data_IF_207762062254
#
_entry.id   IF_207762062254
#
_cell.length_a   1.000
_cell.length_b   1.000
_cell.length_c   1.000
_cell.angle_alpha   90.00
_cell.angle_beta   90.00
_cell.angle_gamma   90.00
#
_symmetry.space_group_name_H-M   'P 1'
#
loop_
_entity.id
_entity.type
_entity.pdbx_description
1 polymer ?
#
# COMPACT_ATOMS: atom_id res chain seq x y z
N UNK A 1 39.02 63.03 8.35
CA UNK A 1 37.94 61.87 9.00
C UNK A 1 36.28 62.67 9.12
N UNK A 2 36.46 63.93 8.66
CA UNK A 2 35.14 64.61 8.84
C UNK A 2 34.42 64.63 7.56
N UNK A 3 34.95 64.17 6.79
CA UNK A 3 33.90 64.70 5.16
C UNK A 3 32.84 63.74 4.53
N UNK A 4 32.75 61.99 5.56
CA UNK A 4 32.01 61.00 5.17
C UNK A 4 30.94 61.14 5.88
N UNK A 5 30.86 61.70 7.09
CA UNK A 5 29.69 61.54 7.63
C UNK A 5 28.44 62.62 7.04
N UNK A 6 28.70 63.32 6.18
CA UNK A 6 28.06 64.03 5.98
C UNK A 6 27.14 63.55 4.54
N UNK A 7 27.87 62.55 3.39
CA UNK A 7 27.05 62.05 2.65
C UNK A 7 26.22 61.23 2.87
N UNK A 8 26.15 60.34 3.90
CA UNK A 8 25.69 59.61 4.23
C UNK A 8 23.89 59.72 4.74
N UNK A 9 24.60 60.89 5.41
CA UNK A 9 23.08 61.40 6.21
C UNK A 9 22.24 62.09 5.68
N UNK A 10 22.75 62.32 4.39
CA UNK A 10 22.08 63.20 3.07
C UNK A 10 21.03 61.87 2.05
N UNK A 11 21.82 61.04 2.26
CA UNK A 11 21.05 59.66 1.33
C UNK A 11 20.08 58.86 2.30
N UNK A 12 20.05 58.64 3.57
CA UNK A 12 19.52 58.21 4.30
C UNK A 12 18.07 58.92 4.08
N UNK A 13 17.65 59.97 4.34
CA UNK A 13 17.04 61.20 4.63
C UNK A 13 16.41 61.36 3.79
N UNK A 14 17.12 60.62 2.02
CA UNK A 14 16.22 61.39 0.94
C UNK A 14 15.32 59.84 0.88
N UNK A 15 16.24 58.62 1.40
CA UNK A 15 15.84 57.19 1.42
C UNK A 15 14.37 57.39 1.90
N UNK A 16 13.92 57.84 2.82
CA UNK A 16 13.31 58.12 3.69
C UNK A 16 12.19 58.51 3.44
N UNK A 17 12.21 60.02 2.58
CA UNK A 17 11.52 60.63 2.04
C UNK A 17 10.94 60.16 0.73
N UNK A 18 11.58 59.15 -0.09
CA UNK A 18 11.00 58.49 -0.92
C UNK A 18 10.14 57.25 -0.97
N UNK A 19 10.46 56.59 0.10
CA UNK A 19 9.47 55.51 0.93
C UNK A 19 8.36 56.02 0.89
N UNK A 20 8.37 57.23 1.76
CA UNK A 20 7.01 57.58 2.81
C UNK A 20 5.98 58.57 1.16
N UNK A 21 7.02 58.67 0.75
CA UNK A 21 5.91 59.13 -0.71
C UNK A 21 5.36 58.12 -1.72
N UNK A 22 6.37 57.03 -1.83
CA UNK A 22 5.75 55.45 -2.55
C UNK A 22 4.43 54.97 -1.70
N UNK A 23 4.61 54.90 0.01
CA UNK A 23 3.41 54.49 0.43
C UNK A 23 2.09 55.45 0.57
N UNK A 24 2.38 56.74 0.19
CA UNK A 24 1.43 57.36 0.20
C UNK A 24 0.64 56.97 -1.24
N UNK A 25 1.17 57.30 -2.00
CA UNK A 25 0.97 56.63 -3.64
C UNK A 25 0.35 55.54 -3.72
N UNK A 26 0.86 54.05 -3.32
CA UNK A 26 0.26 53.30 -3.09
C UNK A 26 -1.17 53.05 -1.94
N UNK A 27 -1.11 53.80 -0.67
CA UNK A 27 -2.72 54.16 0.01
C UNK A 27 -3.59 54.85 -0.77
N UNK A 28 -3.15 55.97 -1.70
CA UNK A 28 -4.28 56.66 -2.77
C UNK A 28 -4.84 55.81 -3.86
N UNK A 29 -4.29 55.05 -4.74
CA UNK A 29 -4.63 53.91 -5.60
C UNK A 29 -5.21 53.30 -4.67
N UNK A 30 -4.11 52.32 -3.92
CA UNK A 30 -5.70 51.37 -3.07
C UNK A 30 -7.11 51.52 -2.94
N UNK A 31 -7.60 53.29 -2.41
CA UNK A 31 -8.54 53.61 -1.66
C UNK A 31 -9.49 54.19 -2.98
N UNK A 32 -8.41 54.40 -4.27
CA UNK A 32 -9.40 54.58 -5.52
C UNK A 32 -10.17 53.07 -6.04
N UNK A 33 -9.25 52.03 -5.57
CA UNK A 33 -9.38 50.84 -6.32
C UNK A 33 -10.72 50.09 -5.45
N UNK A 34 -10.61 50.61 -4.00
CA UNK A 34 -11.68 50.16 -3.11
C UNK A 34 -12.64 51.05 -3.41
N UNK A 35 -12.77 51.67 -3.41
CA UNK A 35 -14.08 52.72 -3.93
C UNK A 35 -14.57 52.52 -5.49
N UNK A 36 -13.79 52.18 -5.92
CA UNK A 36 -14.28 51.52 -7.76
C UNK A 36 -15.46 50.26 -7.34
N UNK A 37 -14.42 49.33 -6.53
CA UNK A 37 -15.44 48.12 -6.26
C UNK A 37 -16.33 48.03 -5.84
N UNK A 38 -17.11 49.83 -4.97
CA UNK A 38 -18.26 49.98 -4.39
C UNK A 38 -19.33 50.23 -4.65
N UNK A 39 -18.79 51.32 -5.99
CA UNK A 39 -19.50 51.83 -7.01
C UNK A 39 -20.19 50.77 -7.71
N UNK A 40 -19.38 49.68 -8.23
CA UNK A 40 -20.29 48.44 -9.24
C UNK A 40 -21.28 47.72 -8.71
N UNK A 41 -20.87 47.68 -6.79
CA UNK A 41 -21.97 47.20 -6.13
C UNK A 41 -23.27 47.48 -6.05
N UNK A 42 -23.58 48.53 -6.65
CA UNK A 42 -24.93 49.70 -6.36
C UNK A 42 -25.70 49.92 -7.21
N UNK A 43 -25.43 49.42 -8.74
CA UNK A 43 -26.48 49.21 -9.76
C UNK A 43 -27.28 48.16 -9.51
N UNK A 44 -28.44 47.81 -8.75
CA UNK A 44 -29.24 47.33 -8.96
C UNK A 44 -29.91 47.19 -10.97
N UNK A 45 -29.19 46.01 -11.19
CA UNK A 45 -29.67 45.63 -12.79
C UNK A 45 -31.01 44.76 -12.12
N UNK A 46 -31.98 45.10 -12.62
CA UNK A 46 -33.72 44.49 -12.68
C UNK A 46 -33.40 44.32 -14.03
N UNK A 47 -32.66 42.24 -14.02
CA UNK A 47 -33.28 41.89 -14.89
C UNK A 47 -34.68 40.53 -14.75
N UNK A 48 -35.33 41.43 -15.68
CA UNK A 48 -36.96 40.55 -15.50
C UNK A 48 -36.26 39.61 -16.63
N UNK A 49 -35.97 38.10 -15.75
CA UNK A 49 -35.95 37.08 -16.70
C UNK A 49 -36.98 35.77 -15.77
N UNK A 50 -37.97 36.56 -16.59
CA UNK A 50 -39.01 34.64 -16.23
C UNK A 50 -38.56 33.87 -16.66
N UNK A 51 -37.55 33.09 -16.28
CA UNK A 51 -37.64 32.13 -16.97
C UNK A 51 -37.73 30.52 -15.32
N UNK A 52 -38.86 30.35 -15.71
CA UNK A 52 -39.42 29.03 -14.15
C UNK A 52 -38.29 27.94 -14.60
N UNK A 53 -37.29 28.56 -14.01
CA UNK A 53 -36.41 27.15 -13.66
C UNK A 53 -37.39 26.23 -12.74
N UNK A 54 -37.47 25.31 -12.84
CA UNK A 54 -38.25 24.80 -11.41
C UNK A 54 -37.11 24.42 -10.67
N UNK A 55 -36.82 25.10 -9.55
CA UNK A 55 -35.58 24.97 -8.18
C UNK A 55 -35.79 23.20 -7.84
N UNK A 56 -37.15 23.01 -8.07
CA UNK A 56 -36.91 21.30 -7.62
C UNK A 56 -36.03 20.52 -8.35
N UNK A 57 -35.81 20.58 -9.28
CA UNK A 57 -34.87 20.04 -10.12
C UNK A 57 -33.21 20.28 -9.99
N UNK A 58 -32.83 21.67 -9.75
CA UNK A 58 -31.79 21.91 -9.58
C UNK A 58 -31.10 21.49 -7.97
N UNK A 59 -32.08 21.33 -7.40
CA UNK A 59 -31.56 20.84 -5.97
C UNK A 59 -31.23 19.23 -5.68
N UNK A 60 -31.97 18.68 -6.65
CA UNK A 60 -31.55 17.10 -7.17
C UNK A 60 -30.39 16.86 -7.46
N UNK A 61 -30.37 17.70 -8.60
CA UNK A 61 -28.93 17.41 -9.41
C UNK A 61 -27.50 17.37 -8.02
N UNK A 62 -27.72 18.43 -6.87
CA UNK A 62 -26.88 18.70 -6.55
C UNK A 62 -26.66 18.10 -4.83
N UNK A 63 -27.83 17.17 -4.50
CA UNK A 63 -28.33 16.74 -3.60
C UNK A 63 -27.60 15.20 -3.90
N UNK A 64 -27.25 14.64 -5.01
CA UNK A 64 -26.63 13.61 -5.36
C UNK A 64 -25.53 12.90 -5.42
N UNK A 65 -24.49 14.23 -5.14
CA UNK A 65 -23.10 13.49 -5.30
C UNK A 65 -22.57 13.58 -3.92
N UNK A 66 -22.05 12.48 -3.20
CA UNK A 66 -21.65 12.07 -2.14
C UNK A 66 -20.29 13.24 -2.05
N UNK A 67 -20.61 13.56 -0.37
CA UNK A 67 -19.19 14.46 -0.35
C UNK A 67 -17.79 13.58 0.01
N UNK A 68 -16.51 14.04 -0.27
CA UNK A 68 -15.41 13.27 -0.11
C UNK A 68 -15.58 12.84 1.53
N UNK A 69 -16.18 13.49 2.59
CA UNK A 69 -16.03 12.99 4.01
C UNK A 69 -17.35 11.85 4.23
N UNK A 70 -18.30 11.84 3.69
CA UNK A 70 -19.71 10.86 3.13
C UNK A 70 -18.77 9.45 2.63
N UNK A 71 -17.86 10.08 1.12
CA UNK A 71 -16.88 8.56 0.82
C UNK A 71 -16.44 7.96 1.90
N UNK A 72 -15.65 8.80 3.01
CA UNK A 72 -14.67 8.19 3.83
C UNK A 72 -15.80 7.34 4.87
N UNK A 73 -16.81 7.96 5.41
CA UNK A 73 -17.63 7.27 6.35
C UNK A 73 -17.89 6.10 5.96
N UNK A 74 -18.32 6.16 4.89
CA UNK A 74 -18.97 4.58 4.23
C UNK A 74 -17.96 3.73 4.10
N UNK A 75 -16.81 4.16 3.46
CA UNK A 75 -15.77 2.83 3.23
C UNK A 75 -14.75 2.26 4.72
N UNK A 76 -14.43 3.70 5.28
CA UNK A 76 -13.37 3.00 6.75
C UNK A 76 -13.96 2.15 7.11
N UNK A 77 -14.96 1.20 7.44
CA UNK A 77 -15.28 0.22 8.44
C UNK A 77 -14.79 -0.95 7.36
N UNK A 78 -14.30 -0.94 6.27
CA UNK A 78 -13.73 -1.97 5.36
C UNK A 78 -12.15 -1.45 5.02
N UNK A 79 -11.57 -0.94 5.93
CA UNK A 79 -10.51 -0.34 5.93
C UNK A 79 -10.05 -0.90 6.96
N UNK A 80 -8.42 -1.52 7.39
CA UNK A 80 -8.22 -1.90 8.34
C UNK A 80 -6.86 -1.48 8.29
N UNK A 81 -5.69 -1.67 9.71
CA UNK A 81 -4.34 -1.77 10.11
C UNK A 81 -3.75 -3.32 9.65
N UNK A 82 -3.04 -3.38 9.17
CA UNK A 82 -2.43 -4.63 9.07
C UNK A 82 -1.06 -4.11 10.05
N UNK A 83 -1.38 -5.22 11.31
CA UNK A 83 -0.08 -5.06 12.05
C UNK A 83 1.00 -6.49 11.84
N UNK A 84 1.86 -6.26 11.80
CA UNK A 84 3.02 -7.70 11.51
C UNK A 84 4.01 -7.76 12.40
N UNK A 85 4.32 -8.70 12.63
CA UNK A 85 5.76 -9.27 13.44
C UNK A 85 6.30 -9.73 12.91
N UNK A 86 8.37 -9.78 12.84
CA UNK A 86 8.94 -10.62 12.85
C UNK A 86 9.89 -11.05 13.74
N UNK A 87 10.36 -12.17 13.94
CA UNK A 87 11.33 -12.80 14.90
C UNK A 87 12.78 -12.66 14.22
N UNK A 88 13.36 -11.28 14.79
CA UNK A 88 14.94 -11.34 13.44
C UNK A 88 15.54 -11.76 14.97
N UNK A 89 16.50 -12.80 14.48
CA UNK A 89 17.90 -13.33 14.97
C UNK A 89 18.88 -12.03 14.93
N UNK A 90 19.40 -11.50 15.86
CA UNK A 90 21.03 -10.87 15.33
C UNK A 90 21.74 -11.14 16.37
N UNK A 91 23.14 -10.85 16.47
CA UNK A 91 24.31 -11.26 17.01
C UNK A 91 24.04 -10.87 19.17
N UNK A 92 23.34 -9.89 18.89
CA UNK A 92 22.75 -9.23 20.06
C UNK A 92 21.52 -9.82 20.77
N UNK A 93 20.55 -10.78 20.01
CA UNK A 93 19.88 -11.60 21.02
C UNK A 93 18.73 -11.82 19.86
N UNK A 94 17.46 -12.45 19.91
CA UNK A 94 16.36 -12.41 19.21
C UNK A 94 15.79 -10.87 20.01
N UNK A 95 15.12 -10.13 18.37
CA UNK A 95 14.44 -9.05 18.58
C UNK A 95 13.25 -9.32 17.57
N UNK A 96 11.85 -8.98 18.72
CA UNK A 96 11.27 -8.95 17.36
C UNK A 96 10.98 -7.34 16.80
N UNK A 97 10.33 -7.46 15.32
CA UNK A 97 10.45 -6.38 14.76
C UNK A 97 9.07 -6.24 14.37
N UNK A 98 8.28 -4.87 14.98
CA UNK A 98 6.72 -4.61 14.30
C UNK A 98 7.08 -4.08 13.21
N UNK A 99 5.79 -4.35 12.12
CA UNK A 99 5.64 -3.02 10.85
C UNK A 99 4.38 -2.93 11.07
N UNK A 100 3.73 -1.91 10.36
CA UNK A 100 2.33 -1.66 10.57
C UNK A 100 2.08 -1.26 8.96
N UNK A 101 0.76 -1.22 8.62
CA UNK A 101 0.62 -1.08 7.17
C UNK A 101 -1.26 -0.92 6.96
N UNK A 102 -1.82 -0.77 5.94
CA UNK A 102 -2.73 -0.51 5.94
C UNK A 102 -3.26 -1.73 4.33
N UNK A 103 -4.49 -2.50 4.59
CA UNK A 103 -5.30 -3.28 3.83
C UNK A 103 -6.95 -2.87 3.92
N UNK A 104 -7.99 -3.87 2.70
CA UNK A 104 -9.05 -3.23 2.88
C UNK A 104 -9.63 -4.72 2.79
N UNK A 105 -11.18 -4.94 2.94
CA UNK A 105 -11.83 -5.98 2.94
C UNK A 105 -12.26 -6.01 1.06
N UNK A 106 -12.16 -7.28 0.30
CA UNK A 106 -12.59 -7.38 -1.48
C UNK A 106 -13.81 -8.81 -0.76
N UNK A 107 -13.60 -9.69 0.25
CA UNK A 107 -14.47 -9.98 0.98
C UNK A 107 -14.93 -10.12 2.57
N UNK A 108 -15.87 -10.88 3.32
CA UNK A 108 -16.24 -10.75 4.40
C UNK A 108 -14.90 -11.53 5.31
N UNK A 109 -14.45 -12.33 4.68
CA UNK A 109 -13.01 -12.83 5.51
C UNK A 109 -11.82 -12.48 5.16
N UNK A 110 -11.40 -11.58 3.52
CA UNK A 110 -10.40 -11.72 2.47
C UNK A 110 -10.05 -10.23 2.41
N UNK A 111 -8.37 -9.75 3.01
CA UNK A 111 -8.21 -8.86 2.74
C UNK A 111 -6.51 -8.32 0.98
N UNK A 112 -6.97 -7.68 0.81
CA UNK A 112 -5.98 -7.24 -0.13
C UNK A 112 -4.90 -6.11 0.77
N UNK A 113 -3.88 -6.40 0.40
CA UNK A 113 -2.71 -5.59 0.82
C UNK A 113 -1.85 -5.47 0.03
N UNK A 114 -0.30 -4.47 0.07
CA UNK A 114 0.73 -5.22 -0.57
C UNK A 114 1.98 -6.12 -0.05
N UNK A 115 2.46 -6.87 -0.80
CA UNK A 115 3.33 -7.45 -0.35
C UNK A 115 4.32 -7.33 0.74
N UNK A 116 5.03 -6.05 0.30
CA UNK A 116 6.20 -5.55 1.31
C UNK A 116 5.75 -5.19 2.82
N UNK A 117 4.26 -4.81 2.65
CA UNK A 117 3.72 -4.81 4.25
C UNK A 117 3.95 -6.49 4.97
N UNK A 118 3.62 -7.39 4.44
CA UNK A 118 3.92 -8.74 5.21
C UNK A 118 5.04 -9.55 4.98
N UNK A 119 5.56 -8.95 4.32
CA UNK A 119 7.30 -9.46 3.83
C UNK A 119 7.64 -10.17 5.54
N UNK A 120 8.27 -11.17 5.25
CA UNK A 120 8.92 -11.96 6.15
C UNK A 120 7.96 -12.00 7.54
N UNK A 121 7.06 -11.40 7.71
CA UNK A 121 6.10 -11.60 8.99
C UNK A 121 6.09 -13.26 9.54
N UNK A 122 5.83 -13.25 10.72
CA UNK A 122 5.67 -14.94 11.58
C UNK A 122 4.62 -14.80 11.66
N UNK A 123 3.74 -13.64 12.14
CA UNK A 123 1.94 -12.87 12.59
C UNK A 123 1.35 -12.08 12.13
N UNK A 124 0.62 -12.19 11.59
CA UNK A 124 -0.14 -11.15 11.50
C UNK A 124 -1.47 -10.88 11.76
N UNK A 125 -1.88 -9.69 12.27
CA UNK A 125 -3.14 -9.01 12.64
C UNK A 125 -3.87 -8.57 12.01
N UNK A 126 -5.15 -7.82 12.12
CA UNK A 126 -5.57 -7.19 11.17
C UNK A 126 -6.80 -5.73 12.77
N UNK A 127 -6.17 -5.27 12.49
CA UNK A 127 -7.03 -4.32 13.39
C UNK A 127 -7.57 -3.13 12.90
N UNK A 128 -9.13 -3.59 13.29
CA UNK A 128 -10.30 -2.78 12.51
C UNK A 128 -10.54 -1.72 13.18
N UNK A 129 -11.29 -0.97 12.30
CA UNK A 129 -11.75 0.44 13.02
C UNK A 129 -12.41 0.58 14.16
N UNK A 130 -13.12 -0.25 14.37
CA UNK A 130 -13.41 -0.41 16.07
C UNK A 130 -12.27 -0.33 17.29
N UNK A 131 -10.99 -0.63 16.47
CA UNK A 131 -9.92 -1.05 17.52
C UNK A 131 -9.78 -2.65 17.65
N UNK A 132 -10.70 -3.40 17.35
CA UNK A 132 -10.99 -4.96 17.46
C UNK A 132 -9.63 -5.75 16.93
N UNK A 133 -8.80 -6.56 17.13
CA UNK A 133 -8.18 -7.39 16.78
C UNK A 133 -8.50 -8.98 16.28
N UNK A 134 -8.31 -9.26 15.64
CA UNK A 134 -8.54 -10.43 15.05
C UNK A 134 -6.85 -11.07 14.49
N UNK A 135 -7.00 -12.22 14.21
CA UNK A 135 -5.58 -12.64 13.74
C UNK A 135 -5.84 -13.22 12.18
N UNK A 136 -5.10 -13.31 11.36
CA UNK A 136 -5.30 -13.00 9.97
C UNK A 136 -4.28 -14.31 9.42
N UNK A 137 -3.94 -14.84 8.35
CA UNK A 137 -2.82 -15.08 7.50
C UNK A 137 -2.61 -14.47 6.05
N UNK A 138 -1.36 -15.14 6.06
CA UNK A 138 -1.01 -14.61 4.69
C UNK A 138 -1.51 -15.85 3.73
N UNK A 139 -2.85 -15.29 2.58
CA UNK A 139 -2.76 -16.68 1.51
C UNK A 139 -2.26 -16.68 0.44
N UNK A 140 -1.59 -15.48 0.11
CA UNK A 140 -0.49 -15.67 -0.86
C UNK A 140 -0.10 -14.23 -1.41
N UNK A 141 1.11 -13.96 -2.08
CA UNK A 141 1.26 -12.69 -1.98
C UNK A 141 2.09 -13.11 -4.19
N UNK A 142 1.84 -11.75 -5.20
CA UNK A 142 2.75 -10.94 -5.57
C UNK A 142 4.05 -10.64 -5.83
N UNK A 143 5.12 -11.10 -5.71
CA UNK A 143 6.15 -10.02 -5.28
C UNK A 143 6.56 -8.90 -6.63
N UNK A 144 6.19 -9.25 -7.69
CA UNK A 144 6.57 -8.74 -8.75
C UNK A 144 5.58 -7.72 -8.48
N UNK A 145 4.57 -7.58 -8.73
CA UNK A 145 3.62 -6.14 -8.74
C UNK A 145 3.66 -5.62 -6.82
N UNK A 146 3.92 -6.55 -6.11
CA UNK A 146 3.84 -5.76 -4.43
C UNK A 146 2.38 -6.27 -4.34
N UNK A 147 1.18 -7.48 -4.23
CA UNK A 147 0.61 -7.53 -3.74
C UNK A 147 -0.07 -8.79 -3.00
N UNK A 148 0.02 -8.62 -1.88
CA UNK A 148 -0.85 -9.64 -0.75
C UNK A 148 -2.55 -9.50 -0.79
N UNK A 149 -2.47 -11.31 -0.43
CA UNK A 149 -3.97 -11.65 -0.45
C UNK A 149 -4.30 -12.16 1.09
N UNK A 150 -4.52 -11.96 2.13
CA UNK A 150 -5.10 -12.05 3.29
C UNK A 150 -6.15 -12.84 3.80
N UNK A 151 -6.41 -13.53 4.66
CA UNK A 151 -7.17 -14.32 5.05
C UNK A 151 -7.30 -14.06 6.85
N UNK A 152 -8.90 -13.52 7.45
CA UNK A 152 -9.22 -13.45 8.21
C UNK A 152 -9.26 -15.24 8.89
N UNK A 153 -8.56 -15.40 10.33
CA UNK A 153 -8.95 -16.88 10.64
C UNK A 153 -9.41 -16.95 12.19
N UNK A 154 -9.70 -15.84 12.45
CA UNK A 154 -10.40 -15.85 13.51
C UNK A 154 -11.78 -16.28 13.30
N UNK A 155 -12.31 -17.52 14.31
CA UNK A 155 -13.88 -18.21 13.91
C UNK A 155 -14.68 -17.56 13.82
N UNK A 156 -15.84 -17.57 12.83
CA UNK A 156 -17.06 -16.74 13.40
C UNK A 156 -16.55 -15.32 13.00
N UNK A 157 -15.85 -14.88 12.71
CA UNK A 157 -15.72 -13.38 12.31
C UNK A 157 -15.83 -13.32 10.39
N UNK A 158 -16.86 -12.31 10.27
CA UNK A 158 -16.97 -11.79 9.37
C UNK A 158 -17.36 -10.52 9.44
N UNK A 159 -16.39 -9.45 7.83
CA UNK A 159 -16.86 -8.02 8.10
C UNK A 159 -17.91 -7.51 7.28
N UNK A 160 -18.65 -6.51 8.01
CA UNK A 160 -19.67 -6.22 6.87
C UNK A 160 -19.81 -5.17 5.94
N UNK A 161 -19.12 -4.24 6.13
CA UNK A 161 -18.12 -3.64 4.86
C UNK A 161 -16.97 -4.31 3.73
N UNK A 162 -17.35 -4.53 3.48
CA UNK A 162 -16.38 -5.25 1.78
C UNK A 162 -16.32 -3.72 1.12
N UNK A 163 -15.20 -3.41 0.40
CA UNK A 163 -15.22 -2.16 -0.50
C UNK A 163 -15.22 -2.87 -2.03
N UNK A 164 -16.00 -1.74 -2.91
CA UNK A 164 -16.31 -2.40 -4.14
C UNK A 164 -14.96 -2.09 -5.19
N UNK A 165 -14.67 -3.16 -5.59
CA UNK A 165 -13.53 -2.88 -6.90
C UNK A 165 -14.48 -1.63 -8.23
N UNK A 166 -13.68 -0.75 -8.36
CA UNK A 166 -14.45 -0.22 -9.50
C UNK A 166 -13.54 -0.35 -10.54
N UNK A 167 -13.18 0.37 -11.76
CA UNK A 167 -12.30 0.34 -12.92
C UNK A 167 -11.27 1.19 -12.91
N UNK A 168 -10.29 0.80 -13.03
CA UNK A 168 -8.81 1.88 -13.24
C UNK A 168 -8.24 2.34 -13.86
N UNK A 169 -9.36 1.78 -15.72
CA UNK A 169 -8.92 1.46 -16.59
C UNK A 169 -9.95 2.65 -17.10
N UNK A 170 -10.76 3.07 -16.60
CA UNK A 170 -12.06 4.29 -16.66
C UNK A 170 -11.70 5.35 -16.11
N UNK A 171 -10.37 5.16 -15.45
CA UNK A 171 -10.03 6.67 -14.66
C UNK A 171 -9.12 7.91 -15.47
N UNK A 172 -9.19 8.97 -15.29
CA UNK A 172 -8.60 9.64 -16.41
C UNK A 172 -7.84 10.77 -15.46
N UNK A 173 -6.50 11.30 -16.15
CA UNK A 173 -6.42 12.14 -15.44
C UNK A 173 -6.69 13.60 -15.38
N UNK A 174 -6.34 13.99 -13.94
CA UNK A 174 -7.57 15.32 -13.22
C UNK A 174 -8.83 14.46 -12.42
N UNK A 175 -8.90 13.40 -12.71
CA UNK A 175 -10.15 12.65 -12.20
C UNK A 175 -9.54 13.17 -10.42
N UNK A 176 -10.50 13.02 -9.81
CA UNK A 176 -10.53 13.28 -8.12
C UNK A 176 -10.26 11.56 -7.59
N UNK A 177 -9.20 12.02 -6.47
CA UNK A 177 -9.06 10.18 -6.06
C UNK A 177 -8.93 10.81 -3.96
N UNK A 178 -8.98 9.54 -3.55
CA UNK A 178 -9.18 9.58 -2.29
C UNK A 178 -8.24 8.76 -1.82
N UNK A 179 -7.23 8.46 -1.06
CA UNK A 179 -6.10 7.56 -0.17
C UNK A 179 -7.12 7.49 0.84
N UNK A 180 -7.13 6.15 1.55
CA UNK A 180 -7.41 5.90 3.04
C UNK A 180 -5.97 5.18 3.78
N UNK A 181 -5.96 5.21 5.03
CA UNK A 181 -5.14 4.66 5.58
C UNK A 181 -5.05 4.75 6.87
N UNK A 182 -3.79 3.45 7.99
CA UNK A 182 -3.50 3.88 8.80
C UNK A 182 -2.43 4.14 8.98
N UNK A 183 -1.61 5.17 9.36
CA UNK A 183 -0.28 5.71 9.03
C UNK A 183 0.48 5.81 10.68
N UNK A 184 1.45 4.85 10.55
CA UNK A 184 2.38 5.09 11.90
C UNK A 184 1.60 5.06 12.86
N UNK A 185 0.69 4.50 13.78
CA UNK A 185 -0.14 4.88 14.65
C UNK A 185 -1.34 3.91 14.83
N UNK A 186 -1.92 3.53 15.17
CA UNK A 186 -3.37 2.98 15.59
C UNK A 186 -4.50 4.69 15.96
N UNK A 187 -3.57 5.50 16.68
CA UNK A 187 -4.10 7.18 16.91
C UNK A 187 -4.40 7.28 15.78
N UNK A 188 -4.09 6.88 14.54
CA UNK A 188 -3.97 7.89 13.39
C UNK A 188 -5.00 6.62 12.23
N UNK A 189 -5.48 5.75 13.13
CA UNK A 189 -6.76 4.69 12.06
C UNK A 189 -7.39 5.49 10.95
N UNK A 190 -7.73 5.11 9.64
CA UNK A 190 -9.05 6.44 9.21
C UNK A 190 -8.20 7.55 8.62
N UNK A 191 -6.90 7.71 8.60
CA UNK A 191 -6.78 8.78 8.03
C UNK A 191 -6.52 8.89 6.47
N UNK A 192 -7.03 9.99 6.10
CA UNK A 192 -7.93 10.13 4.57
C UNK A 192 -6.96 11.12 3.98
N UNK A 193 -6.18 10.83 2.80
CA UNK A 193 -5.56 11.98 2.01
C UNK A 193 -6.20 12.29 0.54
N UNK A 194 -6.35 13.51 0.17
CA UNK A 194 -6.95 13.70 -1.30
C UNK A 194 -5.90 14.56 -2.09
N UNK A 195 -6.37 13.75 -3.47
CA UNK A 195 -5.79 14.83 -4.85
C UNK A 195 -6.41 14.24 -6.10
N UNK A 196 -5.71 14.30 -6.92
CA UNK A 196 -5.86 13.48 -8.73
C UNK A 196 -5.04 12.47 -9.08
N UNK A 197 -5.65 11.73 -10.10
CA UNK A 197 -4.57 11.64 -10.88
C UNK A 197 -4.10 11.99 -11.78
N UNK A 198 -2.75 12.37 -11.15
CA UNK A 198 -1.45 12.84 -12.02
C UNK A 198 -0.69 12.19 -12.95
N UNK A 199 -1.22 10.97 -13.13
CA UNK A 199 -0.94 10.10 -14.64
C UNK A 199 -1.19 8.14 -14.38
N UNK A 200 -1.35 7.89 -15.35
CA UNK A 200 -1.79 6.33 -15.79
C UNK A 200 -0.51 6.05 -16.35
N UNK A 201 -0.65 4.28 -15.70
CA UNK A 201 0.12 3.69 -16.61
C UNK A 201 1.85 4.25 -16.12
N UNK A 202 2.27 4.60 -15.31
CA UNK A 202 3.93 5.19 -15.03
C UNK A 202 4.15 3.46 -14.58
N UNK A 203 5.83 3.25 -15.99
CA UNK A 203 6.16 2.09 -15.89
C UNK A 203 7.22 2.29 -14.98
N UNK A 204 7.90 1.13 -13.76
CA UNK A 204 8.81 0.87 -13.39
C UNK A 204 9.72 -0.11 -13.34
N UNK A 205 11.26 -0.04 -13.49
CA UNK A 205 11.39 -1.08 -13.84
C UNK A 205 12.36 -1.55 -12.21
N UNK A 206 11.58 -2.85 -11.62
CA UNK A 206 12.31 -2.81 -10.33
C UNK A 206 13.41 -4.31 -10.41
N UNK A 207 13.65 -4.67 -9.13
CA UNK A 207 14.52 -5.68 -9.22
C UNK A 207 13.82 -6.90 -9.53
N UNK A 208 12.66 -7.17 -9.24
CA UNK A 208 11.40 -8.21 -9.46
C UNK A 208 10.99 -8.47 -10.66
N UNK A 209 10.98 -7.46 -11.79
CA UNK A 209 10.20 -6.96 -13.00
C UNK A 209 9.83 -5.62 -13.04
N UNK A 210 9.00 -5.20 -14.15
CA UNK A 210 8.69 -4.57 -14.53
C UNK A 210 6.79 -4.11 -14.11
N UNK A 211 6.92 -3.27 -13.22
CA UNK A 211 5.21 -2.86 -13.06
C UNK A 211 4.92 -1.56 -13.05
N UNK A 212 3.61 -1.78 -13.61
CA UNK A 212 2.89 -0.44 -13.76
C UNK A 212 1.84 -0.04 -12.64
N UNK A 213 2.23 1.85 -12.53
CA UNK A 213 1.53 2.19 -11.32
C UNK A 213 0.38 3.76 -12.11
N UNK A 214 -0.42 3.71 -10.95
CA UNK A 214 -1.17 5.09 -11.32
C UNK A 214 -0.23 5.60 -10.52
N UNK A 215 -0.54 7.08 -10.96
CA UNK A 215 0.60 8.33 -10.39
C UNK A 215 -0.62 9.54 -9.84
N UNK A 216 -0.73 9.78 -8.46
CA UNK A 216 -1.10 10.61 -7.73
C UNK A 216 -0.57 11.50 -6.91
N UNK A 217 -1.18 12.93 -6.75
CA UNK A 217 -0.63 14.08 -5.72
C UNK A 217 -1.55 13.84 -4.74
N UNK A 218 -2.32 13.18 -4.27
CA UNK A 218 -2.72 12.60 -2.93
C UNK A 218 -1.48 12.21 -2.30
N UNK A 219 -1.49 12.18 -0.61
CA UNK A 219 -0.26 12.21 0.54
C UNK A 219 0.01 11.06 0.24
N UNK A 220 0.92 9.88 -0.23
CA UNK A 220 1.17 8.49 0.10
C UNK A 220 2.09 8.34 1.03
N UNK A 221 2.11 7.78 2.12
CA UNK A 221 3.40 7.57 3.31
C UNK A 221 3.38 6.28 3.55
N UNK A 222 4.55 5.96 4.90
CA UNK A 222 4.04 4.90 5.27
C UNK A 222 3.00 4.58 5.86
N UNK A 223 2.61 3.99 6.49
CA UNK A 223 1.20 3.50 6.73
C UNK A 223 -0.21 3.33 5.96
N UNK A 224 0.13 4.18 5.25
CA UNK A 224 -1.69 4.19 3.67
C UNK A 224 -0.76 2.98 2.44
N UNK A 225 0.49 2.51 2.45
CA UNK A 225 0.95 1.36 1.72
C UNK A 225 -0.16 0.25 2.61
N UNK A 226 -0.68 -0.06 1.17
CA UNK A 226 -1.64 -1.56 1.22
C UNK A 226 -3.37 -1.06 1.42
N UNK A 227 -3.41 0.44 1.76
CA UNK A 227 -5.05 0.65 1.94
C UNK A 227 -5.42 1.43 0.13
N UNK A 228 -6.61 1.16 -0.07
CA UNK A 228 -7.39 1.87 -1.03
C UNK A 228 -7.06 3.29 -1.38
N UNK A 229 -7.21 3.17 -3.14
CA UNK A 229 -7.29 4.66 -3.82
C UNK A 229 -8.42 4.30 -4.19
N UNK A 230 -9.37 5.20 -3.82
CA UNK A 230 -10.58 5.01 -4.21
C UNK A 230 -11.35 6.55 -5.25
N UNK A 231 -12.10 6.25 -6.09
CA UNK A 231 -13.28 7.19 -6.28
C UNK A 231 -13.91 7.98 -5.57
N UNK A 232 -14.32 9.01 -6.30
CA UNK A 232 -15.64 9.73 -5.53
C UNK A 232 -16.74 9.00 -5.31
N UNK A 233 -17.29 7.89 -6.22
CA UNK A 233 -17.81 6.96 -5.85
C UNK A 233 -17.64 5.74 -4.28
N UNK A 234 -16.44 5.86 -4.38
CA UNK A 234 -15.73 5.19 -2.56
C UNK A 234 -15.49 3.47 -3.09
N UNK A 235 -15.30 4.09 -5.18
CA UNK A 235 -14.86 2.18 -5.51
C UNK A 235 -13.18 2.45 -5.28
N UNK A 236 -12.88 1.15 -5.13
CA UNK A 236 -11.33 0.83 -5.09
C UNK A 236 -11.00 0.90 -6.38
N UNK A 237 -9.99 2.14 -6.91
CA UNK A 237 -9.06 1.99 -8.27
C UNK A 237 -7.63 1.61 -8.69
N UNK A 238 -7.39 1.26 -7.01
CA UNK A 238 -5.87 0.91 -6.59
C UNK A 238 -5.20 0.86 -5.32
N UNK A 239 -4.29 0.32 -5.62
CA UNK A 239 -3.79 0.06 -4.02
C UNK A 239 -2.64 1.17 -3.75
N UNK A 240 -2.54 1.86 -2.80
CA UNK A 240 -1.44 2.63 -2.50
C UNK A 240 -0.38 1.89 -2.19
N UNK A 241 0.92 2.55 -2.62
CA UNK A 241 2.50 1.82 -2.07
C UNK A 241 3.14 3.01 -2.28
N UNK A 242 3.87 2.73 -0.85
CA UNK A 242 4.91 4.01 -1.05
C UNK A 242 6.07 3.68 -0.92
N UNK A 243 6.58 2.27 -1.64
CA UNK A 243 7.78 1.09 -2.35
C UNK A 243 8.51 2.40 -2.61
N UNK A 244 8.07 3.23 -3.34
CA UNK A 244 8.59 3.76 -5.03
C UNK A 244 8.73 4.82 -4.28
N UNK A 245 9.88 5.21 -3.82
CA UNK A 245 10.56 6.76 -3.66
C UNK A 245 11.10 7.26 -4.66
N UNK A 246 10.97 8.55 -5.16
CA UNK A 246 12.05 8.98 -5.87
C UNK A 246 12.33 10.27 -5.69
N UNK A 247 14.06 10.25 -5.06
CA UNK A 247 15.09 10.92 -4.41
C UNK A 247 14.64 12.24 -4.90
N UNK A 248 14.10 13.39 -3.81
CA UNK A 248 14.30 14.81 -4.14
C UNK A 248 12.85 14.97 -4.87
N UNK A 249 11.95 14.30 -4.90
CA UNK A 249 10.38 14.58 -5.48
C UNK A 249 9.73 14.65 -4.80
N UNK A 250 8.91 15.57 -3.68
CA UNK A 250 8.19 15.57 -2.76
C UNK A 250 6.30 15.47 -3.84
N UNK A 251 5.27 15.37 -3.21
CA UNK A 251 4.17 14.86 -3.90
C UNK A 251 4.12 14.34 -4.83
N UNK A 252 4.18 13.20 -4.89
CA UNK A 252 4.37 12.21 -6.12
C UNK A 252 3.76 10.91 -5.24
N UNK A 253 2.95 10.37 -5.44
CA UNK A 253 2.33 9.51 -4.53
C UNK A 253 1.88 8.42 -6.02
N UNK A 254 2.03 6.83 -5.46
CA UNK A 254 1.88 5.78 -6.58
C UNK A 254 0.93 4.78 -5.92
N UNK A 255 0.07 4.60 -6.53
CA UNK A 255 -1.03 2.99 -6.60
C UNK A 255 -0.89 1.95 -7.65
N UNK A 256 -1.16 0.85 -7.32
CA UNK A 256 -1.09 -0.37 -8.46
C UNK A 256 -2.46 -0.42 -8.49
N UNK A 257 -2.95 -0.51 -9.79
CA UNK A 257 -4.30 -0.19 -10.68
C UNK A 257 -4.93 -1.73 -10.32
N UNK A 258 -6.47 -1.25 -9.91
CA UNK A 258 -7.16 -2.63 -9.36
C UNK A 258 -7.66 -3.44 -10.19
N UNK A 259 -7.51 -2.94 -11.27
CA UNK A 259 -7.71 -4.31 -12.50
C UNK A 259 -6.80 -5.48 -12.06
N UNK A 260 -5.38 -4.99 -12.05
CA UNK A 260 -4.21 -5.42 -12.17
C UNK A 260 -4.24 -6.80 -11.09
N UNK A 261 -4.51 -6.26 -10.00
CA UNK A 261 -5.16 -6.83 -8.68
C UNK A 261 -6.30 -7.90 -9.12
N UNK A 262 -7.35 -7.30 -9.37
CA UNK A 262 -8.22 -8.33 -10.15
C UNK A 262 -8.22 -9.80 -10.98
N UNK A 263 -7.19 -9.46 -12.06
CA UNK A 263 -6.65 -10.45 -12.66
C UNK A 263 -5.68 -11.24 -12.18
N UNK A 264 -5.28 -10.97 -11.09
CA UNK A 264 -4.12 -12.10 -10.39
C UNK A 264 -5.02 -12.50 -8.77
N UNK A 265 -6.27 -12.46 -8.83
CA UNK A 265 -6.88 -13.21 -7.60
C UNK A 265 -7.32 -14.20 -7.41
N UNK A 266 -7.51 -14.80 -8.45
CA UNK A 266 -7.75 -16.39 -8.95
C UNK A 266 -6.24 -16.91 -8.02
N UNK A 267 -5.20 -16.39 -8.81
CA UNK A 267 -3.74 -16.60 -8.58
C UNK A 267 -3.66 -16.62 -7.34
N UNK A 268 -3.44 -15.72 -6.54
CA UNK A 268 -3.69 -15.04 -5.07
C UNK A 268 -4.55 -15.76 -4.32
N UNK A 269 -5.84 -16.20 -4.88
CA UNK A 269 -6.43 -17.27 -3.86
C UNK A 269 -6.22 -18.47 -3.58
N UNK A 270 -5.43 -19.39 -4.12
CA UNK A 270 -4.79 -20.28 -4.32
C UNK A 270 -3.77 -20.30 -3.03
N UNK A 271 -4.16 -20.86 -1.89
CA UNK A 271 -3.29 -20.95 -0.80
C UNK A 271 -1.95 -21.51 -1.10
N UNK A 272 -0.73 -20.92 -0.56
CA UNK A 272 -0.13 -21.06 -1.31
C UNK A 272 1.23 -21.42 0.26
N UNK A 273 1.39 -22.32 0.40
CA UNK A 273 2.64 -22.69 1.85
C UNK A 273 3.88 -22.45 1.77
N UNK A 274 4.14 -21.37 2.88
CA UNK A 274 5.36 -21.56 3.42
C UNK A 274 6.11 -22.42 3.94
N UNK A 275 6.62 -23.48 3.30
CA UNK A 275 7.47 -24.33 4.09
C UNK A 275 8.92 -23.78 4.69
N UNK A 276 9.47 -22.33 4.43
CA UNK A 276 10.07 -21.57 5.36
C UNK A 276 11.59 -22.32 5.54
N UNK A 277 12.10 -22.72 4.09
CA UNK A 277 13.38 -23.19 3.91
C UNK A 277 14.03 -22.48 2.63
N UNK A 278 15.38 -22.12 3.11
CA UNK A 278 16.56 -21.50 2.09
C UNK A 278 17.18 -23.32 1.75
N UNK A 279 17.36 -23.34 0.07
CA UNK A 279 18.36 -24.83 -0.13
C UNK A 279 19.28 -24.41 -1.62
N UNK A 280 19.34 -25.25 -2.00
CA UNK A 280 20.64 -25.04 -3.40
C UNK A 280 20.10 -26.41 -3.73
N UNK A 281 20.09 -26.77 -4.97
CA UNK A 281 19.52 -27.62 -5.81
C UNK A 281 21.05 -28.81 -5.99
N UNK A 282 20.53 -29.89 -5.81
CA UNK A 282 22.19 -31.08 -5.80
C UNK A 282 21.41 -31.76 -7.64
N UNK A 283 21.87 -30.99 -8.53
CA UNK A 283 22.25 -31.29 -9.33
C UNK A 283 22.76 -32.84 -9.60
N UNK A 284 22.07 -33.22 -11.15
CA UNK A 284 23.11 -34.51 -11.22
C UNK A 284 24.72 -35.02 -12.05
N UNK A 285 25.24 -33.48 -11.97
CA UNK A 285 26.93 -33.82 -12.02
C UNK A 285 27.28 -32.93 -10.38
N UNK A 286 26.63 -32.88 -9.89
CA UNK A 286 27.40 -32.83 -8.11
C UNK A 286 27.02 -34.13 -7.60
N UNK A 287 25.63 -34.95 -7.95
CA UNK A 287 25.76 -36.46 -7.49
C UNK A 287 27.15 -37.43 -8.28
N UNK A 288 27.05 -36.86 -9.71
CA UNK A 288 28.56 -37.92 -9.75
C UNK A 288 29.85 -37.64 -9.15
N UNK A 289 30.50 -36.31 -8.74
CA UNK A 289 31.16 -35.55 -8.52
C UNK A 289 31.32 -35.99 -6.91
N UNK A 290 30.35 -36.13 -6.37
CA UNK A 290 30.62 -36.04 -4.50
C UNK A 290 29.92 -37.07 -4.28
N UNK A 291 29.04 -37.81 -4.97
CA UNK A 291 28.20 -39.40 -4.36
C UNK A 291 26.89 -38.64 -3.47
N UNK A 292 26.56 -37.35 -3.71
CA UNK A 292 25.47 -36.84 -2.68
C UNK A 292 24.10 -36.98 -3.58
N UNK A 293 23.05 -37.89 -2.90
CA UNK A 293 21.58 -37.92 -3.42
C UNK A 293 21.54 -36.73 -4.59
N UNK A 294 20.90 -36.53 -5.63
CA UNK A 294 19.94 -35.60 -6.05
C UNK A 294 18.85 -35.14 -5.11
N UNK A 295 18.27 -33.72 -5.69
CA UNK A 295 17.55 -33.06 -4.23
C UNK A 295 17.94 -31.69 -4.06
N UNK A 296 17.17 -31.23 -3.28
CA UNK A 296 16.62 -29.86 -2.50
C UNK A 296 18.20 -29.87 -1.48
N UNK A 297 19.27 -29.59 -1.37
CA UNK A 297 19.99 -29.30 0.65
C UNK A 297 19.57 -28.42 0.99
N UNK A 298 18.67 -28.44 2.04
CA UNK A 298 18.60 -27.50 2.88
C UNK A 298 19.53 -26.67 3.41
N UNK A 299 19.95 -25.11 3.45
CA UNK A 299 20.97 -24.16 4.21
C UNK A 299 20.75 -23.57 5.44
N UNK A 300 18.98 -23.34 5.16
CA UNK A 300 18.36 -22.63 6.19
C UNK A 300 17.02 -23.00 6.57
N UNK A 301 16.44 -23.13 7.69
CA UNK A 301 15.35 -23.38 8.35
C UNK A 301 14.63 -22.03 8.81
N UNK A 302 13.45 -21.32 8.65
CA UNK A 302 13.11 -20.53 9.24
C UNK A 302 12.05 -20.93 10.76
N UNK A 303 12.39 -20.25 11.63
CA UNK A 303 11.66 -20.62 12.90
C UNK A 303 10.36 -20.79 12.51
N UNK A 304 9.61 -21.93 13.43
CA UNK A 304 8.07 -21.84 13.65
C UNK A 304 7.58 -21.95 12.07
N UNK A 305 8.35 -21.85 11.45
CA UNK A 305 8.11 -22.80 9.58
C UNK A 305 7.38 -24.13 9.47
N UNK A 306 6.65 -24.12 8.86
CA UNK A 306 6.40 -25.94 8.42
C UNK A 306 7.42 -26.57 8.67
N UNK A 307 8.44 -26.13 8.02
CA UNK A 307 9.91 -27.21 7.63
C UNK A 307 10.36 -27.48 9.45
N UNK A 308 10.04 -26.24 10.10
CA UNK A 308 10.94 -26.06 11.46
C UNK A 308 9.55 -27.51 12.50
N UNK A 309 8.50 -26.81 11.78
CA UNK A 309 7.55 -27.88 12.94
C UNK A 309 7.31 -29.07 12.30
N UNK A 310 7.83 -29.53 11.01
CA UNK A 310 7.70 -31.27 10.94
C UNK A 310 9.54 -31.46 11.05
N UNK A 311 10.46 -30.61 11.75
CA UNK A 311 11.74 -31.34 12.08
C UNK A 311 12.80 -31.40 10.87
N UNK A 312 12.36 -30.27 9.90
CA UNK A 312 13.83 -30.11 9.16
C UNK A 312 14.86 -29.64 9.67
N UNK A 313 15.98 -29.74 8.99
CA UNK A 313 16.89 -29.22 9.98
C UNK A 313 18.29 -28.79 8.47
N UNK A 314 18.50 -27.59 8.89
CA UNK A 314 20.10 -27.12 7.77
C UNK A 314 20.69 -28.48 7.81
N UNK A 315 21.34 -29.01 6.57
CA UNK A 315 21.80 -30.19 6.41
C UNK A 315 21.06 -31.21 5.72
N UNK A 316 19.80 -31.20 6.13
CA UNK A 316 19.09 -32.08 5.56
C UNK A 316 18.90 -32.18 4.10
N UNK A 317 18.80 -33.10 2.54
CA UNK A 317 18.35 -33.67 1.23
C UNK A 317 17.15 -33.35 1.24
N UNK A 318 16.06 -32.37 0.83
CA UNK A 318 14.70 -33.12 0.51
C UNK A 318 14.78 -33.96 -1.01
N UNK A 319 14.04 -35.12 -0.90
CA UNK A 319 14.02 -36.01 -2.30
C UNK A 319 13.01 -36.08 -2.50
N UNK A 320 11.55 -35.84 -1.91
CA UNK A 320 10.76 -36.65 -2.04
C UNK A 320 9.46 -35.39 -1.69
N UNK A 321 8.41 -34.47 -1.80
CA UNK A 321 7.80 -33.72 -1.70
C UNK A 321 6.35 -34.21 -1.85
N UNK A 322 5.40 -34.80 -1.27
CA UNK A 322 3.75 -35.33 -1.41
C UNK A 322 4.01 -36.52 -2.78
N UNK A 323 4.79 -37.47 -2.57
CA UNK A 323 4.92 -37.88 -3.43
C UNK A 323 5.68 -37.91 -4.91
N UNK A 324 6.05 -36.73 -5.22
CA UNK A 324 6.79 -36.33 -6.02
C UNK A 324 7.73 -36.25 -5.67
N UNK A 325 9.40 -37.12 -6.88
CA UNK A 325 10.53 -37.01 -6.76
C UNK A 325 10.92 -35.58 -6.91
N UNK A 326 11.86 -35.28 -6.28
CA UNK A 326 12.40 -33.36 -6.25
C UNK A 326 13.71 -33.46 -6.38
N UNK A 327 14.29 -32.26 -7.49
CA UNK A 327 15.37 -32.31 -8.44
C UNK A 327 16.01 -30.71 -7.97
N UNK A 328 15.26 -29.73 -7.88
CA UNK A 328 14.94 -28.63 -7.16
C UNK A 328 13.83 -28.11 -6.68
N UNK A 329 14.69 -26.73 -6.08
CA UNK A 329 13.39 -25.86 -5.26
C UNK A 329 12.42 -25.31 -5.59
N UNK A 330 12.29 -25.45 -7.21
CA UNK A 330 11.87 -24.93 -7.51
C UNK A 330 10.69 -25.85 -7.94
N UNK A 331 10.89 -27.04 -8.38
CA UNK A 331 9.74 -27.95 -8.05
C UNK A 331 9.07 -27.95 -6.74
N UNK A 332 9.54 -28.06 -6.06
CA UNK A 332 8.96 -27.65 -4.33
C UNK A 332 8.25 -26.36 -4.27
N UNK A 333 8.21 -25.01 -5.24
CA UNK A 333 7.80 -23.98 -5.09
C UNK A 333 6.49 -23.92 -5.80
N UNK A 334 6.61 -24.78 -6.93
CA UNK A 334 5.14 -25.72 -7.60
C UNK A 334 4.39 -26.43 -7.06
N UNK A 335 4.52 -27.86 -6.52
CA UNK A 335 4.05 -28.18 -5.51
C UNK A 335 3.34 -27.88 -4.67
N UNK A 336 3.92 -26.76 -3.83
CA UNK A 336 3.46 -25.94 -2.25
C UNK A 336 1.94 -25.58 -2.93
N UNK A 337 2.03 -25.18 -4.45
CA UNK A 337 0.24 -24.58 -4.30
C UNK A 337 -0.38 -24.90 -4.59
N UNK A 338 -0.31 -27.03 -4.80
CA UNK A 338 -1.40 -28.11 -4.38
C UNK A 338 -1.66 -28.63 -3.42
N UNK A 339 -0.88 -27.82 -2.30
CA UNK A 339 -1.76 -28.90 -0.72
C UNK A 339 -2.44 -27.79 -0.37
N UNK A 340 -3.19 -29.28 -0.15
CA UNK A 340 -4.65 -29.09 0.59
C UNK A 340 -4.55 -29.15 2.20
N UNK A 341 -4.87 -30.38 2.88
CA UNK A 341 -4.58 -30.61 4.13
C UNK A 341 -3.54 -31.38 4.92
N UNK A 342 -2.46 -31.91 3.88
CA UNK A 342 -1.59 -32.51 4.19
C UNK A 342 -0.13 -32.31 3.40
N UNK A 343 1.19 -31.99 4.06
CA UNK A 343 2.35 -32.66 3.22
C UNK A 343 2.98 -33.70 4.31
N UNK A 344 4.28 -34.12 3.25
CA UNK A 344 4.90 -35.75 3.43
C UNK A 344 6.08 -35.08 2.43
N UNK A 345 6.93 -35.08 3.25
CA UNK A 345 8.42 -34.64 2.88
C UNK A 345 9.64 -35.93 3.40
N UNK A 346 10.01 -36.67 2.15
CA UNK A 346 11.03 -37.53 2.39
C UNK A 346 12.58 -37.08 2.21
N UNK A 347 13.02 -36.66 3.64
CA UNK A 347 14.68 -36.46 3.56
C UNK A 347 15.62 -37.25 3.20
N UNK A 348 16.67 -37.05 2.98
CA UNK A 348 18.33 -37.75 3.53
C UNK A 348 18.48 -37.08 4.44
N UNK A 349 19.22 -37.82 6.02
CA UNK A 349 19.51 -37.02 6.99
C UNK A 349 20.93 -38.13 7.28
N UNK A 350 21.95 -38.31 7.36
CA UNK A 350 23.26 -38.99 7.90
C UNK A 350 22.94 -39.96 7.21
N UNK A 351 22.58 -40.52 5.78
CA UNK A 351 22.68 -40.98 5.12
C UNK A 351 21.47 -42.24 4.90
N UNK A 352 20.53 -41.46 5.69
CA UNK A 352 19.55 -42.17 6.41
C UNK A 352 17.88 -41.42 5.75
N UNK A 353 16.97 -42.15 4.92
CA UNK A 353 15.80 -41.73 4.06
C UNK A 353 14.94 -41.60 5.94
N UNK A 354 14.34 -40.63 5.96
CA UNK A 354 13.18 -40.28 6.91
C UNK A 354 12.19 -39.52 6.12
N UNK A 355 10.58 -40.10 6.18
CA UNK A 355 9.50 -39.74 6.00
C UNK A 355 9.24 -38.34 6.94
N UNK A 356 8.75 -37.28 7.07
CA UNK A 356 8.28 -36.27 7.62
C UNK A 356 6.45 -35.73 7.07
N UNK A 357 5.84 -36.00 7.97
CA UNK A 357 4.44 -35.96 8.05
C UNK A 357 4.04 -34.38 8.46
N UNK A 358 2.69 -33.60 8.26
CA UNK A 358 1.86 -32.84 9.02
C UNK A 358 0.90 -32.52 8.40
N UNK A 359 -0.27 -32.40 9.38
CA UNK A 359 -1.62 -32.05 8.55
C UNK A 359 -1.58 -30.53 9.06
N UNK A 360 -1.94 -29.78 8.00
CA UNK A 360 -2.24 -28.49 7.89
C UNK A 360 -3.05 -27.93 8.82
#
# INVERSE_FOLDING_TARGET
MYILEGCVNLEYKNFKLVTFFLFIIGFSLGAIFYGSINVVRGSDVLVQNESLVNENESSDLFSRSKSIADVVEEVSPGVVTVSVSSIVNSYRGVNEVSGIGTGFFISPTKILTNQHVVLNSSNVKIVLNDGKEVEARVVNTDQVNDIALLEVTTPGFENSTVLKMGSSEEMRVGDWVIAIGSPLDLSFSGSATVGIISGLSRTFETRYGVSTFIQTDAAINPGNSGGPLLNLNGEVIGINTAKIDVDGVESIGFAIPINFAELKLEELSQYVINLGIAGVDIDEQTFVRFGVPIGVFVVEVERDSIAHKIGIIPGDIIVNFNGVEINSIEQINELKKKVEDQISIDIIRNGKIMKLNLKI
#
